data_IF_105565218407
#
_entry.id   IF_105565218407
#
_cell.length_a   1.000
_cell.length_b   1.000
_cell.length_c   1.000
_cell.angle_alpha   90.00
_cell.angle_beta   90.00
_cell.angle_gamma   90.00
#
_symmetry.space_group_name_H-M   'P 1'
#
loop_
_entity.id
_entity.type
_entity.pdbx_description
1 polymer ?
#
# COMPACT_ATOMS: atom_id res chain seq x y z
N UNK A 1 -28.36 -6.54 5.70
CA UNK A 1 -26.98 -6.99 5.89
C UNK A 1 -26.05 -6.13 5.23
N UNK A 2 -25.45 -5.28 6.43
CA UNK A 2 -24.93 -4.07 6.17
C UNK A 2 -23.65 -4.33 5.34
N UNK A 3 -23.51 -4.25 3.93
CA UNK A 3 -22.09 -4.43 3.55
C UNK A 3 -20.93 -4.16 4.14
N UNK A 4 -20.02 -4.40 4.78
CA UNK A 4 -18.54 -4.03 5.24
C UNK A 4 -17.99 -3.36 4.28
N UNK A 5 -17.78 -1.99 4.37
CA UNK A 5 -17.64 -1.23 3.49
C UNK A 5 -16.12 -1.27 2.98
N UNK A 6 -15.80 -1.67 1.68
CA UNK A 6 -14.67 -2.03 1.16
C UNK A 6 -13.49 -0.76 1.35
N UNK A 7 -12.49 -1.99 1.93
CA UNK A 7 -11.24 -0.57 2.10
C UNK A 7 -10.12 -0.91 0.75
N UNK A 8 -11.44 -0.37 -0.26
CA UNK A 8 -11.09 -0.54 -1.87
C UNK A 8 -10.20 1.19 -2.31
N UNK A 9 -9.10 1.22 -3.20
CA UNK A 9 -9.43 2.48 -4.18
C UNK A 9 -10.21 2.21 -5.10
N UNK A 10 -11.26 3.10 -5.11
CA UNK A 10 -12.00 3.52 -6.72
C UNK A 10 -11.65 3.32 -7.96
N UNK A 11 -12.44 2.65 -8.44
CA UNK A 11 -11.61 2.53 -9.69
C UNK A 11 -13.06 3.00 -10.76
N UNK A 12 -12.47 3.39 -11.75
CA UNK A 12 -13.48 4.00 -12.68
C UNK A 12 -14.46 3.07 -13.50
N UNK A 13 -14.67 3.39 -15.05
CA UNK A 13 -15.21 1.96 -15.35
C UNK A 13 -14.64 1.20 -16.15
N UNK A 14 -13.57 1.23 -16.36
CA UNK A 14 -12.28 0.50 -17.12
C UNK A 14 -11.91 -0.06 -16.22
N UNK A 15 -11.47 0.19 -14.56
CA UNK A 15 -11.03 -0.62 -13.95
C UNK A 15 -9.71 -0.13 -13.27
N UNK A 16 -9.74 1.24 -14.09
CA UNK A 16 -8.47 2.22 -13.39
C UNK A 16 -8.82 3.00 -12.36
N UNK A 17 -7.59 3.27 -11.56
CA UNK A 17 -7.91 4.25 -10.33
C UNK A 17 -6.75 5.41 -11.05
N UNK A 18 -7.56 6.44 -11.12
CA UNK A 18 -7.43 7.99 -11.24
C UNK A 18 -6.55 8.65 -10.54
N UNK A 19 -5.40 8.86 -10.24
CA UNK A 19 -4.40 9.71 -9.52
C UNK A 19 -4.63 11.43 -9.78
N UNK A 20 -4.52 12.31 -8.65
CA UNK A 20 -4.63 13.20 -8.88
C UNK A 20 -3.06 14.30 -8.29
N UNK A 21 -2.54 15.16 -9.23
CA UNK A 21 -1.51 16.17 -8.80
C UNK A 21 -2.18 17.41 -7.99
N UNK A 22 -3.16 17.58 -7.18
CA UNK A 22 -4.06 18.55 -6.74
C UNK A 22 -5.13 18.27 -6.06
N UNK A 23 -5.74 18.66 -5.20
CA UNK A 23 -6.94 18.52 -4.89
C UNK A 23 -8.29 19.09 -5.58
N UNK A 24 -7.89 20.34 -6.32
CA UNK A 24 -8.65 20.75 -7.35
C UNK A 24 -9.15 20.12 -8.49
N UNK A 25 -8.49 18.58 -8.70
CA UNK A 25 -8.73 17.80 -10.14
C UNK A 25 -9.05 16.68 -9.07
N UNK A 26 -9.43 16.30 -8.10
CA UNK A 26 -10.32 15.21 -7.36
C UNK A 26 -11.77 15.96 -7.07
N UNK A 27 -11.90 17.31 -6.39
CA UNK A 27 -13.09 17.52 -6.20
C UNK A 27 -13.61 18.11 -8.04
N UNK A 28 -13.08 18.70 -8.46
CA UNK A 28 -14.02 18.54 -10.50
C UNK A 28 -14.27 16.93 -10.81
N UNK A 29 -13.64 15.69 -10.35
CA UNK A 29 -13.82 14.64 -10.39
C UNK A 29 -15.24 14.21 -9.61
N UNK A 30 -15.07 14.50 -8.25
CA UNK A 30 -15.76 14.19 -7.34
C UNK A 30 -17.04 15.04 -7.59
N UNK A 31 -17.40 16.42 -8.31
CA UNK A 31 -18.74 17.12 -8.56
C UNK A 31 -19.04 16.09 -10.06
N UNK A 32 -17.91 15.88 -11.09
CA UNK A 32 -18.64 15.13 -11.86
C UNK A 32 -19.70 13.73 -12.11
N UNK A 33 -18.78 13.32 -10.55
CA UNK A 33 -19.51 11.85 -10.60
C UNK A 33 -20.47 12.19 -9.49
N UNK A 34 -21.25 13.10 -9.02
CA UNK A 34 -22.17 13.39 -8.10
C UNK A 34 -21.51 12.53 -6.49
N UNK A 35 -20.36 12.78 -6.59
CA UNK A 35 -20.05 11.93 -4.96
C UNK A 35 -19.18 13.50 -3.93
N UNK A 36 -19.52 13.00 -2.87
CA UNK A 36 -19.15 13.98 -1.49
C UNK A 36 -18.00 13.85 -1.19
N UNK A 37 -17.17 14.52 -1.34
CA UNK A 37 -15.56 14.34 -0.31
C UNK A 37 -16.28 14.31 1.06
N UNK A 38 -15.40 13.33 1.65
CA UNK A 38 -15.45 13.72 3.30
C UNK A 38 -13.63 14.08 3.80
N UNK A 39 -13.65 15.07 4.33
CA UNK A 39 -12.50 16.02 4.68
C UNK A 39 -11.99 15.10 5.71
N UNK A 40 -10.50 14.49 5.56
CA UNK A 40 -9.77 14.09 5.61
C UNK A 40 -7.63 14.06 5.82
N UNK A 41 -7.39 14.42 6.70
CA UNK A 41 -5.87 14.69 6.45
C UNK A 41 -5.34 13.88 5.47
N UNK A 42 -4.67 14.08 4.33
CA UNK A 42 -3.92 12.97 3.82
C UNK A 42 -3.08 11.91 4.49
N UNK A 43 -2.90 10.98 4.47
CA UNK A 43 -2.08 10.12 4.40
C UNK A 43 -0.51 10.06 3.33
N UNK A 44 0.07 10.10 4.18
CA UNK A 44 1.63 9.98 3.37
C UNK A 44 2.07 8.54 3.07
N UNK A 45 2.19 8.48 2.23
CA UNK A 45 2.40 7.09 1.28
C UNK A 45 3.78 7.05 1.00
N UNK A 46 5.67 6.57 1.52
CA UNK A 46 6.87 7.32 0.93
C UNK A 46 7.16 6.13 0.23
N UNK A 47 6.82 6.47 -1.41
CA UNK A 47 7.20 5.16 -2.20
C UNK A 47 8.83 5.16 -2.80
N UNK A 48 9.60 6.44 -2.03
CA UNK A 48 10.85 6.64 -2.56
C UNK A 48 11.83 5.72 -1.59
N UNK A 49 11.51 5.61 -0.63
CA UNK A 49 11.98 4.73 0.67
C UNK A 49 11.88 3.17 0.09
N UNK A 50 10.90 2.66 -0.53
CA UNK A 50 10.55 1.26 -0.89
C UNK A 50 11.22 1.25 -1.81
N UNK A 51 11.25 1.66 -3.07
CA UNK A 51 12.27 1.64 -4.07
C UNK A 51 13.59 1.95 -3.86
N UNK A 52 14.31 2.79 -3.37
CA UNK A 52 15.56 2.50 -2.88
C UNK A 52 15.78 1.49 -2.24
N UNK A 53 15.10 0.81 -1.38
CA UNK A 53 15.45 -0.34 -0.84
C UNK A 53 15.23 -1.73 -1.44
N UNK A 54 14.36 -1.52 -2.51
CA UNK A 54 14.15 -2.64 -3.77
C UNK A 54 15.27 -2.23 -4.69
N UNK A 55 15.73 -1.88 -4.82
CA UNK A 55 17.26 -0.98 -5.51
C UNK A 55 18.90 -1.35 -4.69
N UNK A 56 18.33 -1.63 -3.74
CA UNK A 56 19.54 -2.15 -3.09
C UNK A 56 19.22 -2.51 -1.58
N UNK A 57 18.80 -4.06 -1.54
CA UNK A 57 17.95 -4.62 -0.58
C UNK A 57 19.01 -5.43 0.55
N UNK A 58 20.52 -4.81 0.26
CA UNK A 58 21.34 -4.96 1.05
C UNK A 58 21.06 -4.36 2.87
N UNK A 59 20.36 -3.02 2.78
CA UNK A 59 20.05 -2.24 3.81
C UNK A 59 19.18 -2.43 4.36
N UNK A 60 18.82 -2.40 5.02
CA UNK A 60 17.78 -2.18 6.27
C UNK A 60 16.39 -1.81 5.91
N UNK A 61 15.16 -2.90 5.89
CA UNK A 61 13.78 -3.02 5.64
C UNK A 61 13.59 -1.62 5.94
N UNK A 62 12.70 -0.77 5.24
CA UNK A 62 11.98 0.73 6.14
C UNK A 62 10.65 -0.12 6.15
N UNK A 63 10.37 -0.64 7.20
CA UNK A 63 8.96 -1.29 7.64
C UNK A 63 7.90 -0.89 7.72
N UNK A 64 8.21 0.31 8.21
CA UNK A 64 6.71 1.15 7.84
C UNK A 64 6.06 1.40 6.23
N UNK A 65 7.11 2.31 5.53
CA UNK A 65 7.07 2.35 4.15
C UNK A 65 6.50 0.82 3.54
N UNK A 66 7.17 0.06 3.81
CA UNK A 66 6.94 -1.21 2.93
C UNK A 66 5.66 -1.93 3.76
N UNK A 67 4.71 -1.34 4.55
CA UNK A 67 3.48 -1.62 4.96
C UNK A 67 2.80 -0.92 4.26
N UNK A 68 2.76 0.56 4.38
CA UNK A 68 1.72 1.50 3.90
C UNK A 68 2.03 1.17 2.40
N UNK A 69 3.04 0.88 1.41
CA UNK A 69 2.80 0.25 0.43
C UNK A 69 2.43 -1.07 -0.02
N UNK A 70 2.03 -2.19 1.11
CA UNK A 70 1.45 -2.98 0.78
C UNK A 70 0.06 -3.24 0.45
N UNK A 71 -0.12 -2.13 2.19
CA UNK A 71 -1.57 -2.24 2.17
C UNK A 71 -2.51 -1.66 0.72
N UNK A 72 -1.80 -0.48 0.14
CA UNK A 72 -2.01 0.45 -0.29
C UNK A 72 -2.05 -0.34 -1.89
N UNK A 73 -1.12 -1.21 -1.94
CA UNK A 73 -1.48 -2.23 -3.22
C UNK A 73 -2.37 -2.90 -3.30
N UNK A 74 -2.58 -3.54 -1.93
CA UNK A 74 -3.63 -4.23 -1.54
C UNK A 74 -4.97 -4.14 -2.09
N UNK A 75 -5.28 -2.64 -1.79
CA UNK A 75 -6.53 -1.66 -1.73
C UNK A 75 -6.55 -1.27 -3.57
N UNK A 76 -5.67 -1.12 -4.17
CA UNK A 76 -5.75 -0.78 -5.28
C UNK A 76 -6.14 -2.52 -5.93
N UNK A 77 -5.64 -3.40 -6.03
CA UNK A 77 -5.87 -4.91 -5.98
C UNK A 77 -7.39 -5.02 -6.14
N UNK A 78 -7.81 -4.62 -4.93
CA UNK A 78 -9.11 -4.90 -4.77
C UNK A 78 -9.75 -3.84 -5.26
N UNK A 79 -9.77 -2.99 -6.03
CA UNK A 79 -10.47 -1.78 -6.58
C UNK A 79 -10.44 -1.92 -8.32
N UNK A 80 -8.92 -2.49 -8.67
CA UNK A 80 -9.61 -3.13 -9.60
C UNK A 80 -9.54 -4.45 -10.52
N UNK A 81 -9.66 -5.31 -9.51
CA UNK A 81 -10.44 -6.44 -9.49
C UNK A 81 -8.99 -7.53 -9.74
N UNK A 82 -7.74 -6.94 -9.62
CA UNK A 82 -7.08 -7.54 -9.90
C UNK A 82 -6.10 -8.56 -8.68
N UNK A 83 -5.30 -9.81 -9.23
CA UNK A 83 -4.56 -10.61 -8.15
C UNK A 83 -3.54 -10.25 -8.11
N UNK A 84 -3.50 -9.77 -6.34
CA UNK A 84 -2.01 -9.79 -5.69
C UNK A 84 -1.67 -11.06 -4.83
N UNK A 85 -0.92 -11.21 -5.19
CA UNK A 85 0.14 -12.06 -4.30
C UNK A 85 0.52 -12.00 -2.79
N UNK A 86 0.37 -10.12 -2.30
CA UNK A 86 0.03 -10.36 -1.20
C UNK A 86 -1.09 -10.72 -0.49
N UNK A 87 -2.71 -10.90 -0.94
CA UNK A 87 -3.54 -11.50 -0.61
C UNK A 87 -2.87 -13.06 0.10
N UNK A 88 -2.28 -13.69 -0.48
CA UNK A 88 -2.18 -15.18 -0.72
C UNK A 88 -1.60 -15.82 0.88
N UNK A 89 -2.59 -16.20 1.12
CA UNK A 89 -1.83 -16.89 2.70
C UNK A 89 -0.53 -17.71 2.71
N UNK A 90 0.30 -18.14 3.55
CA UNK A 90 1.13 -19.03 3.53
C UNK A 90 2.47 -18.73 4.71
N UNK A 91 3.27 -19.75 5.23
CA UNK A 91 3.54 -19.69 6.91
C UNK A 91 4.78 -18.34 6.16
N UNK A 92 5.27 -18.70 5.41
CA UNK A 92 6.44 -17.48 4.81
C UNK A 92 6.02 -15.78 4.82
N UNK A 93 5.10 -15.58 3.90
CA UNK A 93 4.46 -14.34 3.68
C UNK A 93 3.40 -13.69 5.14
N UNK A 94 2.79 -14.85 5.54
CA UNK A 94 2.10 -14.21 6.75
C UNK A 94 3.16 -13.50 8.24
N UNK A 95 4.75 -14.33 7.92
CA UNK A 95 4.98 -13.60 9.02
C UNK A 95 6.32 -12.62 8.38
N UNK A 96 6.21 -12.94 7.03
CA UNK A 96 6.57 -11.08 6.80
C UNK A 96 5.58 -10.04 7.08
N UNK A 97 4.72 -10.21 6.90
CA UNK A 97 3.28 -9.04 7.03
C UNK A 97 3.43 -9.14 8.34
N UNK A 98 3.09 -9.93 9.22
CA UNK A 98 3.71 -9.36 10.69
C UNK A 98 4.69 -9.40 11.10
N UNK A 99 5.94 -9.43 10.70
CA UNK A 99 6.87 -8.28 11.00
C UNK A 99 6.99 -6.71 10.48
N UNK A 100 6.14 -6.70 9.35
CA UNK A 100 6.24 -5.17 8.66
C UNK A 100 4.91 -4.59 9.66
N UNK A 101 3.95 -5.40 10.66
CA UNK A 101 2.99 -4.85 11.27
C UNK A 101 3.79 -4.54 12.68
N UNK A 102 4.26 -5.32 13.07
CA UNK A 102 5.00 -5.59 14.66
C UNK A 102 5.73 -4.52 14.33
N UNK A 103 6.67 -4.39 13.39
CA UNK A 103 8.04 -3.35 13.43
C UNK A 103 7.39 -1.71 12.53
N UNK A 104 5.84 -1.72 12.55
CA UNK A 104 5.51 -0.44 12.23
C UNK A 104 5.09 0.74 13.35
N UNK A 105 5.07 0.37 14.04
CA UNK A 105 5.13 1.29 15.19
C UNK A 105 3.47 1.68 15.58
N UNK A 106 2.54 0.92 14.97
CA UNK A 106 1.17 1.02 14.92
C UNK A 106 1.04 0.36 16.30
N UNK A 107 1.20 -0.68 17.10
CA UNK A 107 0.91 -1.08 18.24
C UNK A 107 1.79 -0.26 19.28
N UNK A 108 0.87 0.12 20.29
CA UNK A 108 1.47 0.48 21.41
C UNK A 108 1.66 -0.72 22.29
N UNK A 109 3.28 -1.18 22.12
CA UNK A 109 3.55 -2.28 22.84
C UNK A 109 4.46 -1.72 23.81
N UNK A 110 4.47 -2.83 25.59
CA UNK A 110 5.30 -2.02 25.95
C UNK A 110 6.93 -2.18 26.02
N UNK A 111 7.36 -1.44 26.35
CA UNK A 111 8.81 -1.63 26.21
C UNK A 111 9.85 -2.94 26.42
N UNK A 112 9.07 -3.83 26.59
CA UNK A 112 9.79 -5.13 27.01
C UNK A 112 9.46 -5.29 25.57
N UNK A 113 8.03 -5.62 25.03
CA UNK A 113 7.88 -6.15 23.98
C UNK A 113 8.41 -5.54 22.70
N UNK A 114 8.26 -4.13 22.75
CA UNK A 114 9.33 -3.47 21.68
C UNK A 114 10.59 -3.43 21.65
N UNK A 115 11.47 -4.33 22.96
CA UNK A 115 12.81 -4.82 22.85
C UNK A 115 12.79 -5.99 21.99
N UNK A 116 11.85 -7.02 22.40
CA UNK A 116 11.47 -8.31 21.33
C UNK A 116 11.71 -8.22 20.09
N UNK A 117 10.50 -7.48 19.78
CA UNK A 117 9.99 -7.33 18.31
C UNK A 117 11.43 -6.18 17.88
N UNK A 118 12.03 -5.67 18.64
CA UNK A 118 13.34 -5.10 17.83
C UNK A 118 14.41 -6.44 17.69
N UNK A 119 14.34 -7.43 18.53
CA UNK A 119 15.28 -8.76 17.95
C UNK A 119 14.44 -9.06 17.04
N UNK A 120 13.24 -9.64 16.62
CA UNK A 120 12.86 -10.19 15.34
C UNK A 120 13.13 -9.23 14.10
N UNK A 121 13.96 -8.25 14.35
CA UNK A 121 14.60 -7.49 12.87
C UNK A 121 15.43 -7.81 12.08
N UNK A 122 15.88 -9.70 12.60
CA UNK A 122 16.39 -10.01 11.66
C UNK A 122 15.96 -10.77 10.59
N UNK A 123 15.55 -10.13 9.29
CA UNK A 123 15.11 -10.60 8.28
C UNK A 123 16.15 -11.86 7.81
N UNK A 124 15.19 -13.15 7.40
CA UNK A 124 15.36 -14.27 6.80
C UNK A 124 16.10 -13.54 5.12
N UNK A 125 16.13 -14.25 4.57
CA UNK A 125 16.70 -14.25 3.29
C UNK A 125 15.51 -14.77 2.55
N UNK A 126 14.89 -15.96 2.98
CA UNK A 126 13.18 -16.04 2.60
C UNK A 126 12.17 -15.07 2.78
N UNK A 127 12.32 -14.26 3.86
CA UNK A 127 11.43 -13.36 4.25
C UNK A 127 12.00 -11.42 2.70
N UNK A 128 12.52 -11.55 3.34
CA UNK A 128 13.43 -10.52 2.06
C UNK A 128 12.59 -10.52 0.47
N UNK A 129 13.10 -12.17 -0.06
CA UNK A 129 13.07 -12.40 -1.53
C UNK A 129 11.23 -12.34 -1.24
N UNK A 130 10.35 -12.86 -0.47
CA UNK A 130 8.96 -12.57 -0.56
C UNK A 130 8.65 -11.56 -0.25
N UNK A 131 8.97 -10.29 0.48
CA UNK A 131 8.84 -8.85 0.75
C UNK A 131 9.29 -8.23 -0.48
N UNK A 132 10.26 -8.38 -1.28
CA UNK A 132 10.72 -7.57 -2.74
C UNK A 132 10.03 -8.55 -3.86
N UNK A 133 9.63 -9.74 -3.74
CA UNK A 133 8.44 -10.14 -4.82
C UNK A 133 6.92 -9.48 -4.71
N UNK A 134 6.35 -9.49 -3.58
CA UNK A 134 5.03 -8.68 -3.04
C UNK A 134 4.91 -7.22 -3.90
N UNK A 135 6.06 -6.65 -3.38
CA UNK A 135 6.49 -5.16 -3.81
C UNK A 135 6.41 -4.66 -5.08
N UNK A 136 6.92 -5.51 -5.55
CA UNK A 136 7.19 -5.83 -6.79
C UNK A 136 6.51 -5.89 -8.21
N UNK A 137 5.13 -6.77 -7.33
CA UNK A 137 4.40 -7.22 -8.08
C UNK A 137 2.99 -5.76 -7.78
N UNK A 138 3.06 -5.04 -6.54
CA UNK A 138 2.51 -4.01 -6.37
C UNK A 138 2.65 -3.19 -7.34
N UNK A 139 4.32 -2.52 -7.02
CA UNK A 139 4.37 -1.65 -8.43
C UNK A 139 4.30 -2.18 -9.67
N UNK A 140 3.97 -3.10 -10.13
CA UNK A 140 3.17 -3.27 -11.36
C UNK A 140 2.01 -3.52 -11.49
N UNK A 141 1.29 -3.77 -10.92
CA UNK A 141 -0.15 -3.34 -10.35
C UNK A 141 -0.08 -1.63 -10.51
N UNK A 142 0.29 -0.65 -9.40
CA UNK A 142 0.35 0.81 -9.53
C UNK A 142 0.30 1.21 -11.39
N UNK A 143 1.55 0.96 -12.14
CA UNK A 143 2.14 1.27 -13.47
C UNK A 143 0.95 0.66 -14.47
N UNK A 144 0.25 -0.27 -14.11
CA UNK A 144 -1.06 -1.09 -15.13
C UNK A 144 -2.17 -0.47 -14.56
N UNK A 145 -2.27 -0.15 -13.48
CA UNK A 145 -3.85 0.04 -13.14
C UNK A 145 -3.95 1.84 -12.99
N UNK A 146 -3.20 2.69 -12.02
CA UNK A 146 -3.06 4.27 -11.91
C UNK A 146 -2.96 4.48 -13.27
N UNK A 147 -3.68 5.81 -13.49
CA UNK A 147 -3.38 6.85 -14.49
C UNK A 147 -3.37 8.36 -13.89
N UNK A 148 -2.79 9.20 -14.53
CA UNK A 148 -2.80 10.62 -14.17
C UNK A 148 -4.34 11.26 -14.64
N UNK A 149 -4.67 12.18 -14.04
CA UNK A 149 -6.17 12.60 -14.94
C UNK A 149 -5.27 13.97 -15.28
N UNK A 150 -5.40 13.94 -16.54
CA UNK A 150 -4.49 15.08 -17.36
C UNK A 150 -5.51 16.32 -17.17
N UNK A 151 -5.73 17.35 -16.72
CA UNK A 151 -6.08 18.49 -17.23
C UNK A 151 -6.56 18.41 -18.33
N UNK A 152 -7.22 17.76 -19.27
CA UNK A 152 -8.11 17.97 -20.50
C UNK A 152 -8.94 18.99 -20.36
N UNK A 153 -8.47 20.42 -20.64
CA UNK A 153 -9.18 21.78 -20.71
C UNK A 153 -10.56 21.47 -21.41
N UNK A 154 -11.58 21.82 -21.00
CA UNK A 154 -12.69 22.19 -20.72
C UNK A 154 -12.39 23.45 -21.67
#
# INVERSE_FOLDING_TARGET
MERAESEALWPDATGRVPSFDNLEQLIKLTEAIGVRLEPQPPELTNFDLVLTWLANPAKQVPVKACLDAWNLFDDLASGAGAAFIGRRRGPVRNRVYDKLYDGSGLWQISPTEARQARQARHWRQEERRTLHRVLRQGFRLWQKYVYPVSNAAA
#
